data_IF_572818854896
#
_entry.id   IF_572818854896
#
_cell.length_a   1.000
_cell.length_b   1.000
_cell.length_c   1.000
_cell.angle_alpha   90.00
_cell.angle_beta   90.00
_cell.angle_gamma   90.00
#
_symmetry.space_group_name_H-M   'P 1'
#
loop_
_entity.id
_entity.type
_entity.pdbx_description
1 polymer ?
#
# COMPACT_ATOMS: atom_id res chain seq x y z
N UNK A 1 0.40 12.61 0.18
CA UNK A 1 1.74 12.09 -0.10
C UNK A 1 1.83 11.40 -1.74
N UNK A 2 0.78 11.91 -2.57
CA UNK A 2 0.51 11.05 -3.70
C UNK A 2 0.53 12.06 -5.24
N UNK A 3 1.12 12.72 -5.02
CA UNK A 3 1.74 14.02 -6.34
C UNK A 3 2.75 13.55 -6.65
N UNK A 4 3.55 13.25 -6.29
CA UNK A 4 5.01 12.71 -6.46
C UNK A 4 5.48 11.48 -6.22
N UNK A 5 4.94 10.29 -7.18
CA UNK A 5 5.40 8.93 -7.44
C UNK A 5 5.74 8.30 -6.64
N UNK A 6 4.66 7.46 -5.58
CA UNK A 6 5.11 6.50 -4.78
C UNK A 6 5.82 5.23 -4.96
N UNK A 7 5.61 5.20 -7.00
CA UNK A 7 5.89 4.12 -7.32
C UNK A 7 7.46 3.98 -8.51
N UNK A 8 7.93 5.24 -7.96
CA UNK A 8 9.54 5.00 -9.05
C UNK A 8 10.00 6.07 -7.90
N UNK A 9 11.02 5.41 -6.97
CA UNK A 9 11.99 6.71 -6.04
C UNK A 9 11.53 6.83 -4.74
N UNK A 10 11.09 7.16 -4.45
CA UNK A 10 10.67 7.85 -2.95
C UNK A 10 11.12 6.74 -2.29
N UNK A 11 11.18 5.61 -1.94
CA UNK A 11 11.70 4.78 -0.77
C UNK A 11 13.36 5.12 -0.91
N UNK A 12 14.14 5.42 -1.64
CA UNK A 12 15.25 6.13 -1.20
C UNK A 12 15.59 7.21 -0.97
N UNK A 13 14.14 8.33 -0.51
CA UNK A 13 14.31 9.59 -0.25
C UNK A 13 13.21 9.80 1.36
N UNK A 14 12.65 8.57 1.71
CA UNK A 14 12.13 8.79 2.96
C UNK A 14 13.09 8.55 3.72
N UNK A 15 13.13 9.41 4.94
CA UNK A 15 13.89 8.69 5.97
C UNK A 15 14.53 8.04 6.64
N UNK A 16 15.43 7.01 6.86
CA UNK A 16 16.22 6.25 6.85
C UNK A 16 15.14 5.07 8.11
N UNK A 17 14.65 5.90 9.04
CA UNK A 17 14.00 4.90 9.98
C UNK A 17 12.64 4.51 9.43
N UNK A 18 11.55 5.60 8.79
CA UNK A 18 10.45 5.42 7.99
C UNK A 18 10.97 3.78 7.21
N UNK A 19 11.55 3.70 5.87
CA UNK A 19 12.21 3.10 5.42
C UNK A 19 11.90 1.48 6.14
N UNK A 20 13.19 1.87 6.96
CA UNK A 20 13.54 0.57 7.89
C UNK A 20 11.98 -0.23 8.26
N UNK A 21 11.18 0.68 9.05
CA UNK A 21 10.18 0.58 9.83
C UNK A 21 9.26 -0.28 8.58
N UNK A 22 9.07 0.17 7.21
CA UNK A 22 8.07 -0.24 6.40
C UNK A 22 8.79 -2.00 5.92
N UNK A 23 10.00 -2.02 5.85
CA UNK A 23 10.30 -3.37 5.56
C UNK A 23 10.02 -3.93 6.72
N UNK A 24 10.63 -3.60 7.88
CA UNK A 24 10.11 -4.21 8.92
C UNK A 24 8.33 -4.36 9.13
N UNK A 25 7.33 -3.64 8.98
CA UNK A 25 6.38 -4.26 8.74
C UNK A 25 5.76 -5.02 7.37
N UNK A 26 6.55 -5.25 6.69
CA UNK A 26 6.28 -6.40 5.50
C UNK A 26 7.09 -7.65 5.59
N UNK A 27 8.20 -7.63 6.42
CA UNK A 27 8.93 -8.76 7.06
C UNK A 27 7.86 -9.25 8.00
N UNK A 28 7.46 -8.69 8.77
CA UNK A 28 6.43 -9.02 10.39
C UNK A 28 5.71 -9.82 9.91
N UNK A 29 4.51 -8.82 8.49
CA UNK A 29 3.70 -9.40 7.73
C UNK A 29 3.59 -10.35 7.58
N UNK A 30 4.64 -10.73 6.62
CA UNK A 30 5.09 -12.46 5.80
C UNK A 30 5.04 -13.47 7.13
N UNK A 31 6.11 -13.24 8.16
CA UNK A 31 6.22 -14.12 8.95
C UNK A 31 4.83 -14.47 9.96
N UNK A 32 3.95 -13.29 10.17
CA UNK A 32 2.85 -13.71 10.67
C UNK A 32 1.91 -14.67 9.81
N UNK A 33 1.32 -14.01 8.38
CA UNK A 33 1.07 -15.06 7.27
C UNK A 33 1.42 -16.43 7.69
N UNK A 34 3.07 -16.47 7.06
CA UNK A 34 3.66 -18.06 7.35
C UNK A 34 3.52 -18.90 8.44
N UNK A 35 3.29 -18.04 9.40
CA UNK A 35 3.44 -19.10 11.39
C UNK A 35 2.30 -19.36 11.23
N UNK A 36 1.02 -18.17 10.96
CA UNK A 36 -0.43 -18.68 11.38
C UNK A 36 -1.12 -19.49 10.44
N UNK A 37 -0.57 -19.64 8.83
CA UNK A 37 -0.71 -20.78 7.68
C UNK A 37 -0.43 -22.08 8.48
N UNK A 38 0.77 -21.94 8.92
CA UNK A 38 1.53 -23.44 9.14
C UNK A 38 0.67 -23.81 10.20
N UNK A 39 0.47 -22.77 11.81
CA UNK A 39 -0.15 -23.66 13.09
C UNK A 39 -1.58 -24.04 12.58
N UNK A 40 -2.49 -23.24 11.42
CA UNK A 40 -3.58 -23.46 10.89
C UNK A 40 -3.49 -24.98 10.21
N UNK A 41 -3.09 -25.51 9.30
CA UNK A 41 -2.29 -26.06 8.34
C UNK A 41 -1.94 -27.46 9.49
N UNK A 42 -1.53 -27.66 10.38
CA UNK A 42 -0.84 -28.18 11.64
C UNK A 42 -2.16 -28.95 11.82
N UNK A 43 -2.99 -27.44 12.66
CA UNK A 43 -4.69 -27.87 13.26
C UNK A 43 -5.64 -28.94 12.60
N UNK A 44 -5.64 -28.88 10.80
CA UNK A 44 -6.35 -29.76 9.81
C UNK A 44 -5.74 -31.05 10.10
N UNK A 45 -4.28 -31.33 9.90
CA UNK A 45 -3.49 -32.22 9.70
C UNK A 45 -3.97 -33.47 11.00
N UNK A 46 -3.91 -32.67 12.51
CA UNK A 46 -3.68 -33.18 13.70
C UNK A 46 -5.72 -33.99 13.95
N UNK A 47 -6.90 -33.08 13.41
CA UNK A 47 -7.66 -33.42 13.54
C UNK A 47 -8.32 -34.53 12.52
N UNK A 48 -7.86 -34.30 11.47
CA UNK A 48 -8.13 -35.27 10.22
C UNK A 48 -7.41 -37.05 10.91
N UNK A 49 -6.80 -37.00 11.47
CA UNK A 49 -5.59 -37.63 12.22
C UNK A 49 -6.61 -38.64 13.59
N UNK A 50 -7.19 -37.35 13.78
CA UNK A 50 -8.00 -38.49 14.98
C UNK A 50 -9.41 -39.12 14.83
N UNK A 51 -9.92 -38.79 13.56
CA UNK A 51 -11.25 -39.09 13.06
C UNK A 51 -10.80 -41.01 12.76
N UNK A 52 -10.02 -41.51 12.44
CA UNK A 52 -9.68 -42.82 11.97
C UNK A 52 -8.78 -43.45 13.23
N UNK A 53 -9.77 -44.70 13.46
CA UNK A 53 -8.91 -45.57 14.83
C UNK A 53 -7.35 -46.33 14.18
N UNK A 54 -6.63 -45.37 14.97
CA UNK A 54 -5.33 -45.90 14.35
C UNK A 54 -4.76 -46.77 15.23
N UNK A 55 -4.62 -48.35 14.38
CA UNK A 55 -4.05 -49.14 14.98
C UNK A 55 -2.96 -48.96 15.49
N UNK A 56 -2.26 -48.78 16.59
CA UNK A 56 -0.98 -48.47 17.15
C UNK A 56 0.44 -49.51 16.38
N UNK A 57 -0.07 -50.38 15.56
CA UNK A 57 1.03 -51.68 14.96
C UNK A 57 1.33 -50.79 13.34
N UNK A 58 0.47 -50.20 12.33
CA UNK A 58 0.60 -49.87 11.31
C UNK A 58 1.60 -48.56 10.56
N UNK A 59 1.62 -47.63 11.62
CA UNK A 59 2.16 -46.46 10.76
C UNK A 59 3.03 -46.34 11.44
N UNK A 60 4.59 -46.64 10.57
CA UNK A 60 5.33 -46.07 10.38
C UNK A 60 5.11 -44.21 10.22
N UNK A 61 4.80 -43.68 11.60
CA UNK A 61 4.89 -42.14 11.39
C UNK A 61 6.13 -41.68 10.54
N UNK A 62 6.16 -40.98 9.45
CA UNK A 62 6.58 -40.40 8.53
C UNK A 62 7.12 -39.40 9.60
N UNK A 63 8.66 -39.10 9.81
CA UNK A 63 9.93 -38.05 9.96
C UNK A 63 8.78 -36.54 10.45
N UNK A 64 8.29 -36.36 8.92
CA UNK A 64 7.12 -35.42 9.20
C UNK A 64 6.57 -35.26 9.85
N UNK A 65 5.73 -35.88 10.31
CA UNK A 65 4.60 -35.90 11.09
C UNK A 65 4.90 -35.55 12.38
N UNK A 66 6.03 -36.66 12.93
CA UNK A 66 6.59 -35.73 14.41
C UNK A 66 7.26 -34.42 14.62
N UNK A 67 7.82 -34.36 13.73
CA UNK A 67 7.85 -32.70 13.37
C UNK A 67 6.89 -31.98 13.58
N UNK A 68 5.89 -32.44 12.64
CA UNK A 68 4.83 -31.28 12.49
C UNK A 68 4.00 -31.33 14.18
N UNK A 69 4.35 -32.21 15.26
CA UNK A 69 3.76 -32.46 16.50
C UNK A 69 4.65 -32.12 17.28
N UNK A 70 5.72 -31.57 17.28
CA UNK A 70 6.39 -31.86 18.22
C UNK A 70 6.19 -29.92 19.08
N UNK A 71 6.23 -30.02 19.91
CA UNK A 71 5.84 -28.84 21.38
C UNK A 71 6.54 -27.98 20.86
N UNK A 72 7.95 -28.64 20.48
CA UNK A 72 8.86 -26.93 20.06
C UNK A 72 8.28 -26.35 18.83
N UNK A 73 8.15 -26.99 17.59
CA UNK A 73 7.52 -26.39 16.61
C UNK A 73 6.47 -25.57 16.72
N UNK A 74 5.19 -26.14 17.66
CA UNK A 74 4.22 -25.42 18.12
C UNK A 74 4.61 -24.05 18.84
N UNK A 75 5.22 -24.12 20.10
CA UNK A 75 6.10 -22.79 20.32
C UNK A 75 6.59 -22.18 19.75
N UNK A 76 7.66 -22.46 19.36
CA UNK A 76 8.17 -21.81 18.12
C UNK A 76 6.92 -21.14 16.76
N UNK A 77 6.24 -21.66 16.64
CA UNK A 77 5.51 -21.08 15.53
C UNK A 77 4.29 -19.76 16.43
N UNK A 78 4.12 -20.17 17.84
CA UNK A 78 3.54 -19.44 18.19
C UNK A 78 4.34 -17.94 18.69
N UNK A 79 5.68 -18.51 19.04
CA UNK A 79 6.40 -17.10 19.88
C UNK A 79 6.68 -16.25 17.90
N UNK A 80 6.77 -16.75 17.05
CA UNK A 80 7.11 -16.13 15.87
C UNK A 80 5.95 -15.29 15.76
N UNK A 81 4.62 -16.10 15.55
CA UNK A 81 3.33 -15.55 15.45
C UNK A 81 2.83 -14.42 16.00
N UNK A 82 3.51 -14.54 17.51
CA UNK A 82 3.58 -13.12 18.37
C UNK A 82 4.45 -11.97 18.30
N UNK A 83 5.68 -12.41 17.85
CA UNK A 83 6.56 -11.46 17.80
C UNK A 83 6.68 -10.76 16.61
N UNK A 84 6.08 -11.18 15.43
CA UNK A 84 5.78 -10.78 14.63
C UNK A 84 4.43 -9.36 14.44
N UNK A 85 3.21 -10.17 15.64
CA UNK A 85 2.21 -9.23 15.43
C UNK A 85 2.84 -7.77 16.26
N UNK A 86 3.94 -7.93 17.17
CA UNK A 86 4.10 -6.97 17.87
C UNK A 86 5.22 -5.80 16.68
N UNK A 87 5.97 -6.40 15.99
CA UNK A 87 6.40 -5.86 15.24
C UNK A 87 5.42 -5.29 13.90
N UNK A 88 4.60 -5.81 13.65
CA UNK A 88 3.65 -5.32 12.81
C UNK A 88 2.85 -3.71 13.41
N UNK A 89 2.69 -4.19 14.81
CA UNK A 89 1.97 -3.29 15.07
C UNK A 89 2.27 -1.75 15.60
N UNK A 90 3.68 -2.20 16.01
CA UNK A 90 4.81 -1.22 16.56
C UNK A 90 4.74 0.26 15.51
N UNK A 91 4.95 -1.26 14.05
CA UNK A 91 5.61 -0.52 12.88
C UNK A 91 4.36 0.38 12.09
N UNK A 92 3.24 -0.03 12.47
CA UNK A 92 2.29 0.79 12.28
C UNK A 92 1.80 2.32 12.60
N UNK A 93 2.28 1.94 14.30
CA UNK A 93 2.35 3.44 15.10
C UNK A 93 3.20 4.06 14.30
N UNK A 94 4.49 3.23 14.58
CA UNK A 94 5.68 4.76 13.83
C UNK A 94 5.20 5.06 12.66
N UNK A 95 4.95 4.70 11.48
CA UNK A 95 4.14 4.85 10.05
C UNK A 95 3.40 6.17 10.20
N UNK A 96 2.05 6.33 11.38
CA UNK A 96 1.70 7.01 11.51
C UNK A 96 1.96 8.27 12.34
N UNK A 97 2.90 7.93 12.94
CA UNK A 97 3.98 9.62 13.32
C UNK A 97 4.96 9.63 12.34
N UNK A 98 5.74 9.14 11.64
CA UNK A 98 6.01 9.47 10.60
C UNK A 98 5.67 10.06 9.62
N UNK A 99 3.99 9.71 9.24
CA UNK A 99 3.02 10.85 8.30
C UNK A 99 2.97 12.00 8.69
N UNK A 100 2.95 12.12 10.57
CA UNK A 100 2.78 13.48 11.22
C UNK A 100 4.14 14.38 11.58
N UNK A 101 5.09 13.82 11.00
CA UNK A 101 6.33 14.41 11.23
C UNK A 101 7.37 14.93 9.65
N UNK A 102 6.38 14.43 8.77
CA UNK A 102 6.79 14.69 7.19
C UNK A 102 6.27 16.03 6.89
N UNK A 103 7.12 16.52 6.15
CA UNK A 103 6.96 17.81 5.52
C UNK A 103 5.88 17.33 4.16
N UNK A 104 4.90 18.68 4.89
CA UNK A 104 3.21 19.04 3.95
C UNK A 104 2.10 19.02 5.08
N UNK A 105 1.04 19.08 4.08
CA UNK A 105 -0.10 19.05 4.62
C UNK A 105 -0.32 17.41 4.80
N UNK A 106 -1.41 17.32 5.91
CA UNK A 106 -1.00 15.95 6.53
C UNK A 106 -3.13 16.40 5.85
N UNK A 107 -3.84 15.44 5.14
CA UNK A 107 -5.24 15.80 4.14
C UNK A 107 -6.35 15.00 5.94
N UNK A 108 -7.21 15.38 5.47
CA UNK A 108 -8.32 15.02 6.70
C UNK A 108 -8.66 13.80 6.77
N UNK A 109 -8.15 12.99 5.45
CA UNK A 109 -8.27 11.34 5.37
C UNK A 109 -7.13 10.96 5.80
N UNK A 110 -5.80 11.46 5.90
CA UNK A 110 -4.62 10.86 5.94
C UNK A 110 -5.08 10.87 7.72
N UNK A 111 -5.15 11.91 8.75
CA UNK A 111 -5.23 12.26 9.55
C UNK A 111 -6.38 10.83 10.66
N UNK A 112 -7.56 10.68 9.67
CA UNK A 112 -8.48 9.69 10.16
C UNK A 112 -7.72 8.15 10.07
N UNK A 113 -7.44 8.41 8.99
CA UNK A 113 -6.68 6.91 8.74
C UNK A 113 -5.67 6.48 10.01
N UNK A 114 -4.90 7.69 10.44
CA UNK A 114 -3.45 7.48 11.98
C UNK A 114 -4.77 7.15 12.62
N UNK A 115 -6.16 7.53 12.73
CA UNK A 115 -6.52 7.73 14.22
C UNK A 115 -7.03 6.28 14.14
N UNK A 116 -7.71 5.85 13.25
CA UNK A 116 -8.16 4.37 12.84
C UNK A 116 -7.29 3.15 13.35
N UNK A 117 -5.88 3.64 12.41
CA UNK A 117 -4.53 2.80 12.33
C UNK A 117 -4.14 2.71 13.88
N UNK A 118 -3.81 3.59 14.82
CA UNK A 118 -3.73 3.43 16.21
C UNK A 118 -4.65 2.85 17.19
N UNK A 119 -6.33 3.07 16.77
CA UNK A 119 -6.93 2.70 17.72
C UNK A 119 -7.59 0.79 17.04
N UNK A 120 -6.90 0.56 15.86
CA UNK A 120 -6.80 -0.94 15.68
C UNK A 120 -5.31 -1.36 15.90
N UNK A 121 -3.92 -0.55 15.83
CA UNK A 121 -2.79 -1.07 16.77
C UNK A 121 -2.40 -1.42 17.92
N UNK A 122 -3.47 -0.44 18.87
CA UNK A 122 -2.88 -0.22 20.13
C UNK A 122 -2.93 -1.88 20.52
N UNK A 123 -4.92 -1.57 20.97
CA UNK A 123 -4.73 -3.10 21.59
C UNK A 123 -4.46 -4.63 20.91
N UNK A 124 -4.03 -4.71 20.43
CA UNK A 124 -3.45 -5.86 19.70
C UNK A 124 -1.80 -5.91 20.26
N UNK A 125 -1.42 -4.82 20.22
CA UNK A 125 -0.15 -4.57 20.55
C UNK A 125 0.21 -4.96 21.60
N UNK A 126 -0.94 -4.35 23.17
CA UNK A 126 -1.03 -5.30 24.31
C UNK A 126 -1.55 -6.43 24.66
N UNK A 127 -2.60 -7.03 23.28
CA UNK A 127 -2.63 -8.56 23.87
C UNK A 127 -1.48 -9.20 23.52
N UNK A 128 -0.60 -8.82 22.37
CA UNK A 128 0.87 -9.73 21.73
C UNK A 128 2.12 -9.41 22.70
N UNK A 129 2.02 -8.36 23.35
CA UNK A 129 2.85 -8.36 24.46
C UNK A 129 2.35 -9.35 25.67
N UNK A 130 1.04 -9.17 26.41
CA UNK A 130 0.97 -10.38 27.18
C UNK A 130 1.12 -11.31 27.03
N UNK A 131 1.18 -11.96 25.65
CA UNK A 131 0.93 -13.20 25.48
C UNK A 131 2.94 -13.96 25.29
N UNK A 132 3.93 -12.53 25.04
CA UNK A 132 4.92 -12.99 25.65
C UNK A 132 5.39 -13.23 26.97
N UNK A 133 4.61 -12.41 27.45
CA UNK A 133 4.93 -12.52 29.28
C UNK A 133 4.81 -14.03 30.03
N UNK A 134 3.54 -14.22 29.54
CA UNK A 134 3.33 -15.82 29.77
C UNK A 134 4.00 -16.42 29.34
N UNK A 135 4.60 -16.62 28.52
CA UNK A 135 5.81 -17.64 27.63
C UNK A 135 6.86 -17.95 28.38
N UNK A 136 7.09 -17.03 29.42
CA UNK A 136 8.22 -16.88 30.64
C UNK A 136 7.42 -17.08 31.98
N UNK A 137 7.30 -18.43 32.40
CA UNK A 137 6.49 -18.60 33.29
C UNK A 137 7.42 -18.20 34.82
N UNK A 138 8.55 -18.02 34.83
CA UNK A 138 9.58 -17.58 35.89
C UNK A 138 9.17 -16.26 36.25
N UNK A 139 8.24 -15.07 35.49
CA UNK A 139 8.48 -13.62 35.97
C UNK A 139 7.07 -13.66 36.46
N UNK A 140 6.02 -14.09 36.38
CA UNK A 140 4.61 -14.18 36.28
C UNK A 140 4.32 -14.74 37.69
N UNK A 141 4.44 -14.95 38.52
CA UNK A 141 4.16 -15.12 40.16
C UNK A 141 3.94 -13.81 41.27
N UNK A 142 4.51 -13.07 40.79
CA UNK A 142 4.75 -11.50 41.04
C UNK A 142 4.17 -10.29 40.61
N UNK A 143 3.18 -10.25 39.12
CA UNK A 143 2.35 -9.70 38.06
C UNK A 143 0.79 -9.69 38.72
N UNK A 144 0.37 -8.43 39.46
CA UNK A 144 -1.01 -8.25 39.75
C UNK A 144 -2.06 -8.43 38.21
N UNK A 145 -2.96 -9.60 38.25
CA UNK A 145 -3.80 -9.49 37.07
C UNK A 145 -4.42 -8.74 36.48
N UNK A 146 -3.43 -7.93 35.64
CA UNK A 146 -4.55 -6.85 34.82
C UNK A 146 -5.58 -7.72 33.92
N UNK A 147 -6.55 -6.92 34.00
CA UNK A 147 -7.78 -7.03 33.30
C UNK A 147 -6.83 -8.03 31.29
N UNK A 148 -7.14 -9.18 31.07
CA UNK A 148 -6.69 -9.77 30.28
C UNK A 148 -8.11 -9.35 28.82
N UNK A 149 -9.38 -9.45 30.13
CA UNK A 149 -10.22 -9.67 29.24
C UNK A 149 -10.41 -8.37 27.94
N UNK A 150 -10.39 -6.85 28.72
CA UNK A 150 -10.57 -5.25 28.13
C UNK A 150 -9.73 -5.33 26.64
N UNK A 151 -8.67 -5.85 26.89
CA UNK A 151 -7.60 -5.89 25.07
C UNK A 151 -7.73 -6.60 24.58
N UNK A 152 -8.44 -7.78 25.03
CA UNK A 152 -9.19 -9.06 23.94
C UNK A 152 -9.98 -8.65 23.96
N UNK A 153 -11.25 -8.11 24.08
CA UNK A 153 -12.54 -7.56 23.76
C UNK A 153 -12.41 -6.10 22.54
N UNK A 154 -11.53 -5.29 22.66
CA UNK A 154 -10.99 -4.40 22.43
C UNK A 154 -10.47 -4.56 21.01
N UNK A 155 -9.21 -5.65 20.81
CA UNK A 155 -9.07 -6.13 19.48
C UNK A 155 -9.68 -6.85 18.53
N UNK A 156 -10.34 -7.48 19.54
CA UNK A 156 -11.55 -8.66 18.39
C UNK A 156 -12.62 -7.44 17.73
N UNK A 157 -12.82 -5.95 18.51
CA UNK A 157 -13.53 -5.20 17.95
C UNK A 157 -12.78 -4.21 16.87
N UNK A 158 -11.57 -3.85 17.14
CA UNK A 158 -10.30 -3.45 16.48
C UNK A 158 -10.39 -4.57 14.96
N UNK A 159 -10.24 -5.50 14.90
CA UNK A 159 -10.12 -6.27 13.99
C UNK A 159 -11.09 -6.40 13.23
N UNK A 160 -12.40 -6.55 13.50
CA UNK A 160 -13.62 -6.60 12.45
C UNK A 160 -13.81 -5.70 11.39
N UNK A 161 -13.32 -4.16 11.89
CA UNK A 161 -13.30 -3.54 10.62
C UNK A 161 -12.24 -2.12 10.84
N UNK A 162 -11.53 -2.40 11.33
CA UNK A 162 -10.03 -1.72 11.17
C UNK A 162 -9.39 -1.81 9.92
N UNK A 163 -9.19 -2.77 9.81
CA UNK A 163 -8.27 -3.16 8.45
C UNK A 163 -9.37 -2.17 7.29
N UNK A 164 -10.10 -3.14 6.89
CA UNK A 164 -11.17 -2.84 5.44
C UNK A 164 -11.38 -0.93 5.90
N UNK A 165 -11.45 -0.26 7.11
CA UNK A 165 -11.51 1.19 6.88
C UNK A 165 -10.19 1.78 6.57
N UNK A 166 -9.44 1.18 6.92
CA UNK A 166 -7.51 1.67 6.76
C UNK A 166 -7.54 1.79 5.52
N UNK A 167 -7.79 0.60 4.64
CA UNK A 167 -7.67 0.23 3.22
C UNK A 167 -8.90 1.48 2.42
N UNK A 168 -9.95 1.70 2.35
CA UNK A 168 -10.72 2.41 2.10
C UNK A 168 -10.10 3.76 2.63
N UNK A 169 -10.06 4.13 3.85
CA UNK A 169 -9.68 5.63 3.78
C UNK A 169 -8.10 5.89 3.52
N UNK A 170 -7.81 4.78 3.34
CA UNK A 170 -6.31 5.24 2.61
C UNK A 170 -7.06 5.37 0.87
N UNK A 171 -7.75 4.89 0.44
CA UNK A 171 -7.83 5.41 -1.00
C UNK A 171 -8.98 6.35 -1.42
N UNK A 172 -9.61 7.01 -0.52
CA UNK A 172 -10.81 7.45 -0.54
C UNK A 172 -10.02 8.76 -0.58
N UNK A 173 -8.72 9.43 -0.78
CA UNK A 173 -7.83 10.83 -0.63
C UNK A 173 -7.25 10.33 -2.01
N UNK A 174 -7.37 9.36 -2.99
CA UNK A 174 -6.37 9.24 -4.33
C UNK A 174 -6.35 10.60 -5.07
N UNK A 175 -7.47 11.66 -4.94
CA UNK A 175 -6.83 12.80 -5.59
C UNK A 175 -6.77 14.07 -4.63
N UNK A 176 -6.76 14.15 -3.70
CA UNK A 176 -6.68 15.17 -2.49
C UNK A 176 -7.60 16.31 -2.73
N UNK A 177 -9.03 15.78 -3.50
CA UNK A 177 -10.23 16.68 -4.15
C UNK A 177 -11.28 16.22 -2.98
N UNK A 178 -10.96 15.90 -2.01
CA UNK A 178 -12.61 15.52 -1.19
C UNK A 178 -12.86 16.43 -0.86
N UNK A 179 -14.09 16.80 -0.94
CA UNK A 179 -15.37 17.92 -0.28
C UNK A 179 -15.09 18.24 0.92
N UNK A 180 -15.51 19.26 1.23
CA UNK A 180 -15.63 19.27 3.02
C UNK A 180 -16.66 18.24 3.90
N UNK A 181 -18.01 17.78 3.59
CA UNK A 181 -18.68 16.54 3.91
C UNK A 181 -18.15 15.42 3.62
N UNK A 182 -17.25 15.32 2.55
CA UNK A 182 -16.41 13.57 2.47
C UNK A 182 -16.02 13.68 3.85
N UNK A 183 -15.21 14.28 3.86
CA UNK A 183 -13.89 14.54 4.94
C UNK A 183 -14.89 14.68 6.54
N UNK A 184 -16.38 14.69 6.81
CA UNK A 184 -16.79 15.43 7.73
C UNK A 184 -17.19 13.92 8.10
N UNK A 185 -17.79 12.75 6.71
CA UNK A 185 -18.04 11.35 7.48
C UNK A 185 -17.15 10.49 7.32
N UNK A 186 -16.06 11.05 7.21
CA UNK A 186 -14.45 10.34 7.21
C UNK A 186 -14.35 10.38 8.70
N UNK A 187 -14.42 11.72 8.97
CA UNK A 187 -14.30 11.78 10.61
C UNK A 187 -15.11 11.45 11.64
N UNK A 188 -16.54 11.29 11.11
CA UNK A 188 -16.96 10.62 12.15
C UNK A 188 -16.93 9.52 11.99
N UNK A 189 -16.80 9.04 10.95
CA UNK A 189 -16.62 7.15 11.04
C UNK A 189 -15.58 6.68 11.46
N UNK A 190 -14.27 7.02 11.40
CA UNK A 190 -13.09 6.98 12.35
C UNK A 190 -13.67 7.15 13.87
N UNK A 191 -14.17 8.21 14.29
CA UNK A 191 -14.69 8.55 15.91
C UNK A 191 -15.45 7.00 15.69
N UNK A 192 -16.31 7.22 15.32
CA UNK A 192 -17.43 5.61 16.04
C UNK A 192 -16.45 4.39 15.96
N UNK A 193 -15.68 4.45 14.87
CA UNK A 193 -15.12 3.19 15.25
C UNK A 193 -14.24 3.26 16.43
N UNK A 194 -13.21 3.88 16.83
CA UNK A 194 -12.32 3.87 18.04
C UNK A 194 -13.57 4.20 19.01
N UNK A 195 -15.15 4.72 19.35
CA UNK A 195 -15.49 4.92 20.15
C UNK A 195 -15.92 3.33 20.51
N UNK A 196 -16.43 2.32 19.15
CA UNK A 196 -16.89 1.06 19.32
C UNK A 196 -15.74 0.49 20.18
N UNK A 197 -14.58 0.53 19.87
CA UNK A 197 -13.46 -0.36 19.98
C UNK A 197 -13.16 0.43 21.85
N UNK A 198 -13.00 1.90 22.09
CA UNK A 198 -13.08 1.39 23.57
C UNK A 198 -14.13 1.29 24.28
N UNK A 199 -15.47 1.39 23.70
CA UNK A 199 -16.80 0.97 24.43
C UNK A 199 -16.75 -1.11 24.84
N UNK A 200 -15.83 -1.86 23.88
CA UNK A 200 -15.77 -2.90 23.62
C UNK A 200 -14.86 -3.58 24.74
N UNK A 201 -14.05 -2.67 24.77
CA UNK A 201 -12.86 -2.53 25.96
C UNK A 201 -13.20 -2.26 27.09
N UNK A 202 -14.39 -1.43 27.43
CA UNK A 202 -14.81 -1.11 29.25
C UNK A 202 -16.02 -1.76 29.31
N UNK A 203 -16.46 -2.45 28.39
CA UNK A 203 -17.43 -3.92 28.90
C UNK A 203 -17.23 -5.25 28.24
N UNK A 204 -16.16 -5.77 28.54
CA UNK A 204 -15.88 -7.02 28.28
C UNK A 204 -16.88 -7.97 28.17
N UNK A 205 -17.08 -8.70 27.28
CA UNK A 205 -18.05 -10.20 27.33
C UNK A 205 -17.68 -10.93 28.35
N UNK A 206 -18.21 -11.68 28.88
CA UNK A 206 -17.83 -12.49 29.98
C UNK A 206 -17.43 -13.93 28.64
N UNK A 207 -15.72 -14.29 29.52
CA UNK A 207 -15.71 -14.98 28.80
C UNK A 207 -16.30 -16.93 28.58
N UNK A 208 -16.75 -17.08 28.04
CA UNK A 208 -17.33 -18.44 27.65
C UNK A 208 -16.39 -19.10 26.96
N UNK A 209 -16.43 -20.72 27.40
CA UNK A 209 -14.72 -21.54 26.83
C UNK A 209 -14.96 -21.86 25.48
N UNK A 210 -16.18 -21.17 24.61
CA UNK A 210 -16.53 -21.61 23.31
C UNK A 210 -16.20 -20.04 21.76
N UNK A 211 -15.56 -20.54 21.28
CA UNK A 211 -15.57 -19.40 20.08
C UNK A 211 -17.11 -19.34 19.52
N UNK A 212 -18.00 -18.34 19.16
CA UNK A 212 -19.43 -18.33 18.74
C UNK A 212 -18.64 -17.52 17.68
N UNK A 213 -19.90 -18.15 16.45
CA UNK A 213 -19.67 -17.24 15.17
C UNK A 213 -20.34 -15.33 15.24
N UNK A 214 -19.63 -14.57 14.40
CA UNK A 214 -20.00 -13.35 14.29
C UNK A 214 -21.60 -13.00 14.09
N UNK A 215 -22.03 -12.40 15.06
CA UNK A 215 -23.71 -11.93 14.28
C UNK A 215 -23.96 -11.95 12.78
N UNK A 216 -24.12 -12.20 12.56
CA UNK A 216 -25.06 -11.95 10.71
C UNK A 216 -24.81 -10.63 10.05
N UNK A 217 -25.51 -9.80 11.19
CA UNK A 217 -24.93 -8.33 10.70
C UNK A 217 -23.74 -7.53 10.85
N UNK A 218 -23.27 -7.98 11.68
CA UNK A 218 -21.19 -7.84 11.74
C UNK A 218 -20.65 -8.51 10.49
N UNK A 219 -20.64 -10.10 10.51
CA UNK A 219 -20.89 -10.65 9.66
C UNK A 219 -20.60 -9.64 7.93
N UNK A 220 -22.16 -9.67 8.13
CA UNK A 220 -22.50 -8.82 6.26
C UNK A 220 -21.84 -7.81 6.16
N UNK A 221 -21.66 -6.87 7.48
CA UNK A 221 -20.94 -5.29 7.15
C UNK A 221 -19.26 -5.72 7.17
N UNK A 222 -18.63 -6.44 7.63
CA UNK A 222 -17.23 -6.76 7.40
C UNK A 222 -17.16 -7.59 5.85
N UNK A 223 -18.19 -7.94 5.40
CA UNK A 223 -18.10 -8.26 3.60
C UNK A 223 -18.30 -7.62 3.11
N UNK A 224 -19.49 -6.30 3.09
CA UNK A 224 -19.22 -5.63 2.60
C UNK A 224 -18.48 -4.52 1.89
N UNK A 225 -17.94 -3.97 3.34
CA UNK A 225 -16.70 -3.26 3.35
C UNK A 225 -15.43 -3.90 2.85
N UNK A 226 -15.31 -5.17 2.68
CA UNK A 226 -13.91 -6.05 2.14
C UNK A 226 -14.53 -5.86 0.70
N UNK A 227 -15.27 -6.37 0.15
CA UNK A 227 -16.25 -5.72 -1.17
C UNK A 227 -15.53 -4.50 -1.78
N UNK A 228 -15.94 -3.41 -0.86
CA UNK A 228 -15.53 -2.15 -1.25
C UNK A 228 -13.80 -1.64 -1.43
N UNK A 229 -13.27 -2.54 0.03
CA UNK A 229 -12.26 -2.41 -0.41
C UNK A 229 -11.37 -3.08 -1.29
N UNK A 230 -11.69 -4.01 -1.73
CA UNK A 230 -11.56 -4.74 -3.21
C UNK A 230 -11.58 -4.55 -4.27
N UNK A 231 -12.36 -3.53 -4.58
CA UNK A 231 -13.00 -2.64 -6.03
C UNK A 231 -12.53 -1.20 -5.88
N UNK A 232 -12.32 -0.72 -4.59
CA UNK A 232 -11.93 0.34 -4.55
C UNK A 232 -10.29 0.17 -4.80
N UNK A 233 -9.12 -0.78 -4.65
CA UNK A 233 -8.12 -1.11 -5.01
C UNK A 233 -8.04 -1.26 -6.76
N UNK A 234 -8.76 -2.09 -6.92
CA UNK A 234 -9.23 -2.42 -8.69
C UNK A 234 -9.27 -1.15 -9.59
N UNK A 235 -9.97 -0.24 -8.80
CA UNK A 235 -10.30 0.76 -9.72
C UNK A 235 -9.29 2.13 -9.74
N UNK A 236 -8.29 2.25 -8.38
CA UNK A 236 -7.49 3.17 -8.29
C UNK A 236 -6.09 2.14 -8.42
N UNK A 237 -5.84 1.07 -8.56
CA UNK A 237 -4.32 0.87 -9.21
C UNK A 237 -4.46 -0.22 -10.55
N UNK A 238 -5.08 0.00 -11.82
CA UNK A 238 -5.39 -0.57 -12.97
C UNK A 238 -4.24 -1.80 -13.32
N UNK A 239 -2.76 -1.00 -12.80
CA UNK A 239 -1.58 -1.77 -13.21
C UNK A 239 -1.78 -3.23 -12.19
N UNK A 240 -2.30 -3.24 -11.09
CA UNK A 240 -2.48 -4.63 -10.12
C UNK A 240 -3.54 -5.39 -10.73
N UNK A 241 -4.47 -4.82 -11.75
CA UNK A 241 -5.27 -5.72 -12.16
C UNK A 241 -5.13 -6.63 -13.07
N UNK A 242 -4.44 -7.77 -11.98
CA UNK A 242 -3.53 -9.09 -12.86
C UNK A 242 -4.79 -9.83 -12.86
N UNK A 243 -5.01 -11.02 -13.54
CA UNK A 243 -5.65 -12.42 -12.94
C UNK A 243 -5.25 -13.00 -11.76
N UNK A 244 -4.36 -12.58 -10.89
CA UNK A 244 -4.32 -12.84 -9.72
C UNK A 244 -5.49 -12.30 -8.14
N UNK A 245 -5.83 -10.54 -9.23
CA UNK A 245 -6.55 -10.09 -8.39
C UNK A 245 -7.74 -10.43 -8.23
N UNK A 246 -8.36 -10.68 -9.90
CA UNK A 246 -9.77 -11.51 -9.58
C UNK A 246 -9.84 -13.16 -9.15
N UNK A 247 -8.92 -13.44 -9.01
CA UNK A 247 -8.53 -14.83 -8.38
C UNK A 247 -8.82 -14.68 -6.67
N UNK A 248 -7.71 -13.93 -6.46
CA UNK A 248 -8.65 -13.28 -4.79
C UNK A 248 -10.08 -12.83 -4.37
N UNK A 249 -10.53 -12.17 -5.61
CA UNK A 249 -12.06 -11.94 -5.30
C UNK A 249 -12.85 -12.62 -5.29
N UNK A 250 -12.73 -14.16 -6.92
CA UNK A 250 -13.55 -15.27 -6.75
C UNK A 250 -13.22 -15.73 -5.55
N UNK A 251 -12.01 -16.33 -5.01
CA UNK A 251 -11.80 -16.73 -3.54
C UNK A 251 -12.35 -16.14 -2.76
N UNK A 252 -12.42 -14.56 -2.54
CA UNK A 252 -13.39 -14.04 -1.20
C UNK A 252 -14.82 -14.53 -1.62
N UNK A 253 -15.26 -14.56 -2.89
CA UNK A 253 -16.84 -15.09 -2.79
C UNK A 253 -17.09 -16.83 -2.32
N UNK A 254 -16.26 -17.19 -2.61
CA UNK A 254 -16.46 -18.41 -2.36
C UNK A 254 -16.01 -19.00 -1.20
N UNK A 255 -15.20 -18.21 -0.23
CA UNK A 255 -15.30 -18.17 1.63
C UNK A 255 -16.39 -17.64 1.46
N UNK A 256 -16.81 -16.78 1.48
CA UNK A 256 -18.38 -16.03 1.27
C UNK A 256 -19.57 -17.64 1.36
N UNK A 257 -19.15 -17.81 0.42
CA UNK A 257 -20.35 -18.72 0.13
C UNK A 257 -19.64 -20.03 1.07
N UNK A 258 -19.25 -20.54 1.71
CA UNK A 258 -18.82 -21.14 2.61
C UNK A 258 -19.00 -20.96 3.85
N UNK A 259 -19.10 -19.77 4.10
CA UNK A 259 -19.61 -19.71 5.66
C UNK A 259 -20.53 -19.26 5.78
N UNK A 260 -21.31 -19.38 5.00
CA UNK A 260 -22.65 -19.91 4.66
C UNK A 260 -23.64 -20.96 4.74
N UNK A 261 -22.63 -21.93 5.38
CA UNK A 261 -22.67 -22.89 5.78
C UNK A 261 -22.37 -23.57 6.75
N UNK A 262 -23.06 -23.81 7.64
CA UNK A 262 -23.06 -23.69 9.18
C UNK A 262 -21.73 -24.90 9.58
N UNK A 263 -21.57 -25.65 8.72
CA UNK A 263 -20.40 -26.90 9.06
C UNK A 263 -19.38 -26.48 8.28
N UNK A 264 -19.24 -25.78 7.16
CA UNK A 264 -18.11 -25.07 6.56
C UNK A 264 -17.81 -23.85 7.57
N UNK A 265 -18.03 -22.73 8.05
CA UNK A 265 -18.36 -21.79 9.12
C UNK A 265 -17.28 -22.00 10.07
N UNK A 266 -17.97 -23.33 10.80
CA UNK A 266 -17.42 -23.60 12.05
C UNK A 266 -16.00 -24.13 12.11
N UNK A 267 -15.49 -25.08 11.11
CA UNK A 267 -14.01 -25.33 10.47
C UNK A 267 -13.20 -24.47 10.06
N UNK A 268 -14.01 -23.01 9.36
CA UNK A 268 -13.16 -21.87 9.01
C UNK A 268 -12.65 -20.82 10.14
N UNK A 269 -13.61 -20.96 11.39
CA UNK A 269 -13.15 -20.08 12.40
C UNK A 269 -12.57 -21.22 13.22
N UNK A 270 -12.75 -22.46 13.73
CA UNK A 270 -11.01 -23.44 14.49
C UNK A 270 -9.86 -23.12 13.21
N UNK A 271 -10.44 -23.11 12.13
CA UNK A 271 -8.93 -23.29 11.45
C UNK A 271 -8.25 -21.06 11.67
N UNK A 272 -8.89 -20.48 11.64
CA UNK A 272 -8.41 -18.79 12.07
C UNK A 272 -8.55 -18.50 13.08
N UNK A 273 -8.71 -19.28 14.26
CA UNK A 273 -8.62 -19.12 15.43
C UNK A 273 -7.01 -18.73 15.68
N UNK A 274 -6.21 -19.50 15.04
CA UNK A 274 -4.78 -18.75 15.33
C UNK A 274 -4.03 -17.65 14.72
N UNK A 275 -4.49 -17.37 13.94
CA UNK A 275 -4.57 -16.35 12.97
C UNK A 275 -5.21 -14.74 13.72
N UNK A 276 -6.12 -15.13 14.47
CA UNK A 276 -6.92 -13.92 14.64
C UNK A 276 -7.40 -14.14 16.01
N UNK A 277 -7.72 -12.66 17.12
CA UNK A 277 -8.18 -13.42 18.45
C UNK A 277 -10.30 -13.62 17.92
N UNK A 278 -10.22 -14.78 17.81
CA UNK A 278 -11.79 -14.84 17.10
C UNK A 278 -12.88 -14.29 18.46
N UNK A 279 -13.72 -14.15 18.14
CA UNK A 279 -14.61 -13.54 19.15
C UNK A 279 -15.58 -15.33 20.03
N UNK A 280 -15.22 -15.29 21.27
CA UNK A 280 -15.87 -16.52 22.45
C UNK A 280 -17.13 -15.96 23.12
N UNK A 281 -18.31 -16.21 22.80
CA UNK A 281 -19.64 -16.26 23.49
C UNK A 281 -20.28 -15.27 23.60
N UNK A 282 -21.44 -15.61 22.92
CA UNK A 282 -22.58 -14.49 23.20
C UNK A 282 -23.80 -14.37 23.98
N UNK A 283 -23.35 -16.05 24.29
CA UNK A 283 -24.89 -16.64 25.74
C UNK A 283 -24.64 -16.21 26.66
N UNK A 284 -23.71 -15.37 27.12
CA UNK A 284 -23.59 -15.08 28.87
C UNK A 284 -23.10 -13.66 28.91
N UNK A 285 -23.44 -12.47 27.73
CA UNK A 285 -22.51 -11.42 28.08
C UNK A 285 -24.01 -10.24 28.56
N UNK A 286 -24.21 -10.22 29.74
CA UNK A 286 -24.81 -8.67 30.33
C UNK A 286 -24.67 -7.18 29.18
N UNK A 287 -25.60 -7.77 28.00
CA UNK A 287 -25.75 -6.46 27.30
C UNK A 287 -25.82 -5.12 27.54
N UNK A 288 -24.45 -4.40 27.77
CA UNK A 288 -24.21 -2.68 27.78
C UNK A 288 -25.13 -2.46 26.47
N UNK A 289 -26.29 -1.72 26.95
CA UNK A 289 -26.98 -1.58 25.47
C UNK A 289 -26.36 -0.67 24.42
N UNK A 290 -25.23 0.67 25.68
CA UNK A 290 -24.14 1.60 25.00
C UNK A 290 -23.55 0.63 24.32
N UNK A 291 -22.39 -0.39 24.65
CA UNK A 291 -21.59 -1.14 23.49
C UNK A 291 -22.56 -1.44 22.36
N UNK A 292 -24.06 -2.02 22.17
CA UNK A 292 -24.35 -2.51 21.21
C UNK A 292 -24.64 -1.49 20.10
N UNK A 293 -24.91 -0.29 20.92
CA UNK A 293 -25.31 0.84 20.12
C UNK A 293 -24.26 1.27 19.41
N UNK A 294 -22.91 1.51 20.19
CA UNK A 294 -22.25 2.26 19.80
C UNK A 294 -21.51 1.35 18.50
N UNK A 295 -21.50 0.15 18.32
CA UNK A 295 -20.93 -0.92 16.98
C UNK A 295 -21.88 -0.35 16.33
N UNK A 296 -23.66 -0.76 16.76
CA UNK A 296 -24.38 -0.65 15.44
C UNK A 296 -23.79 0.86 14.15
N UNK A 297 -23.74 1.97 15.46
CA UNK A 297 -23.09 2.91 14.64
C UNK A 297 -21.92 2.89 14.00
N UNK A 298 -21.18 2.93 14.33
CA UNK A 298 -20.11 2.25 14.00
C UNK A 298 -20.03 1.45 12.84
N UNK A 299 -20.55 0.31 12.37
CA UNK A 299 -21.17 -0.22 11.37
C UNK A 299 -21.66 0.08 10.48
N UNK A 300 -22.86 1.53 10.58
CA UNK A 300 -23.47 2.46 9.96
C UNK A 300 -22.39 3.36 9.14
N UNK A 301 -21.79 4.22 9.95
CA UNK A 301 -20.85 4.70 9.52
C UNK A 301 -19.60 4.20 9.02
N UNK A 302 -19.20 3.17 8.91
CA UNK A 302 -18.24 2.83 8.17
C UNK A 302 -18.81 2.24 6.63
N UNK A 303 -19.72 1.48 6.83
CA UNK A 303 -20.67 1.51 5.32
C UNK A 303 -21.13 2.84 4.31
N UNK A 304 -21.20 4.12 5.27
CA UNK A 304 -21.38 5.45 4.98
C UNK A 304 -20.26 5.80 4.33
N UNK A 305 -18.95 5.39 4.88
CA UNK A 305 -17.91 5.92 4.84
C UNK A 305 -17.69 5.24 3.18
N UNK A 306 -17.44 3.97 3.72
CA UNK A 306 -17.51 2.90 2.05
C UNK A 306 -18.15 3.77 1.27
N UNK A 307 -19.21 3.63 1.07
CA UNK A 307 -20.01 4.24 0.05
C UNK A 307 -19.66 5.49 -0.69
N UNK A 308 -19.42 6.88 0.27
CA UNK A 308 -18.67 8.00 -0.28
C UNK A 308 -17.45 7.81 -0.61
N UNK A 309 -16.56 6.85 -0.37
CA UNK A 309 -15.21 6.70 -0.93
C UNK A 309 -15.44 6.23 -2.52
N UNK A 310 -16.16 4.78 -2.22
CA UNK A 310 -16.61 4.45 -4.03
C UNK A 310 -17.08 5.97 -4.84
N UNK A 311 -18.06 6.69 -4.18
CA UNK A 311 -18.74 8.19 -4.78
C UNK A 311 -17.47 8.41 -5.08
N UNK A 312 -16.87 9.03 -4.52
CA UNK A 312 -15.76 9.60 -5.17
C UNK A 312 -14.44 9.09 -6.21
N UNK A 313 -14.57 8.14 -5.71
CA UNK A 313 -12.90 7.11 -6.76
C UNK A 313 -13.56 7.03 -8.20
N UNK A 314 -15.36 6.82 -7.80
CA UNK A 314 -15.96 6.89 -9.52
C UNK A 314 -16.31 8.57 -10.00
N UNK A 315 -16.06 9.34 -8.93
CA UNK A 315 -16.16 10.75 -9.96
C UNK A 315 -14.71 11.38 -10.21
N UNK A 316 -14.04 10.77 -9.64
CA UNK A 316 -12.43 10.95 -9.59
C UNK A 316 -11.99 9.73 -10.24
N UNK A 317 -11.86 9.06 -11.47
CA UNK A 317 -11.55 7.96 -11.63
C UNK A 317 -9.73 8.70 -11.63
N UNK A 318 -9.21 7.83 -10.95
CA UNK A 318 -7.38 7.09 -11.67
C UNK A 318 -7.42 7.58 -12.76
N UNK A 319 -6.76 9.05 -13.63
CA UNK A 319 -6.64 9.07 -14.57
C UNK A 319 -5.66 8.16 -15.39
N UNK A 320 -7.08 7.28 -16.10
CA UNK A 320 -6.88 6.18 -17.15
C UNK A 320 -6.35 6.88 -18.32
N UNK A 321 -4.89 6.83 -18.70
CA UNK A 321 -3.31 7.49 -19.30
C UNK A 321 -2.78 8.09 -18.83
N UNK A 322 -2.43 8.57 -17.45
CA UNK A 322 -1.29 8.84 -17.04
C UNK A 322 0.11 7.71 -17.27
N UNK A 323 -0.66 6.23 -17.58
CA UNK A 323 0.38 5.48 -18.36
C UNK A 323 0.39 4.90 -19.80
N UNK A 324 -0.57 4.96 -20.31
CA UNK A 324 -0.82 4.69 -21.78
C UNK A 324 -0.58 5.85 -22.33
N UNK A 325 0.51 5.81 -23.12
CA UNK A 325 0.75 6.76 -24.26
C UNK A 325 -0.68 6.79 -25.36
N UNK A 326 -1.06 8.04 -25.35
CA UNK A 326 -1.77 8.43 -26.31
C UNK A 326 -1.70 7.69 -27.62
N UNK A 327 -2.53 7.24 -28.19
CA UNK A 327 -2.71 6.60 -29.67
C UNK A 327 -2.67 7.79 -30.55
N UNK A 328 -2.29 8.91 -30.34
CA UNK A 328 -1.78 9.80 -31.16
C UNK A 328 -0.72 10.11 -30.96
N UNK A 329 0.37 9.59 -29.99
CA UNK A 329 1.73 9.68 -29.75
C UNK A 329 2.30 8.65 -30.80
N UNK A 330 1.93 7.72 -31.05
CA UNK A 330 2.18 6.58 -31.91
C UNK A 330 1.86 6.86 -33.76
N UNK A 331 1.25 8.14 -33.80
CA UNK A 331 0.78 8.66 -34.96
C UNK A 331 2.42 10.07 -35.26
N UNK A 332 2.55 10.66 -34.12
CA UNK A 332 3.31 11.21 -33.94
C UNK A 332 5.09 10.64 -34.52
N UNK A 333 5.69 10.56 -35.54
CA UNK A 333 6.61 9.92 -35.99
C UNK A 333 7.84 11.26 -36.00
N UNK A 334 7.54 11.80 -34.63
CA UNK A 334 8.60 13.06 -34.85
C UNK A 334 9.92 12.82 -34.29
N UNK A 335 10.50 11.46 -33.74
CA UNK A 335 11.55 10.74 -33.53
C UNK A 335 11.89 11.03 -32.32
N UNK A 336 10.88 11.69 -31.67
CA UNK A 336 10.91 11.75 -30.48
C UNK A 336 11.10 10.56 -29.56
N UNK A 337 10.15 9.45 -29.81
CA UNK A 337 10.27 7.91 -29.04
C UNK A 337 11.95 7.68 -28.88
N UNK A 338 12.86 7.96 -29.73
CA UNK A 338 14.17 7.26 -30.08
C UNK A 338 14.94 8.05 -28.97
N UNK A 339 14.53 9.51 -28.55
CA UNK A 339 15.32 10.08 -27.74
C UNK A 339 15.23 8.94 -26.53
N UNK A 340 13.65 8.46 -26.19
CA UNK A 340 13.42 7.89 -24.94
C UNK A 340 14.05 6.64 -24.59
N UNK A 341 14.79 6.49 -24.81
CA UNK A 341 15.45 5.08 -23.89
C UNK A 341 15.37 5.26 -22.82
N UNK A 342 13.98 4.35 -22.27
CA UNK A 342 14.12 4.23 -20.76
C UNK A 342 15.16 3.40 -19.58
N UNK A 343 16.12 2.90 -20.39
CA UNK A 343 17.56 1.96 -20.27
C UNK A 343 18.40 2.26 -20.06
N UNK A 344 18.78 3.56 -20.57
CA UNK A 344 19.69 4.38 -20.40
C UNK A 344 19.91 6.01 -20.48
N UNK A 345 18.92 6.57 -20.20
CA UNK A 345 19.20 8.00 -20.39
C UNK A 345 19.30 8.40 -19.03
N UNK A 346 20.18 9.55 -18.77
CA UNK A 346 20.43 10.10 -17.33
C UNK A 346 20.88 11.44 -17.78
N UNK A 347 20.16 11.71 -16.87
CA UNK A 347 20.27 13.48 -16.46
C UNK A 347 21.92 14.07 -15.48
N UNK A 348 22.39 15.19 -15.77
CA UNK A 348 23.62 15.69 -14.60
C UNK A 348 22.72 17.14 -15.04
N UNK A 349 22.65 17.86 -13.69
CA UNK A 349 22.82 19.21 -13.37
C UNK A 349 23.68 19.84 -13.08
N UNK A 350 24.64 20.90 -13.47
CA UNK A 350 26.32 21.20 -12.86
C UNK A 350 25.86 22.09 -12.26
N UNK A 351 26.60 22.74 -10.98
CA UNK A 351 27.12 23.86 -10.09
C UNK A 351 26.54 24.99 -10.77
N UNK A 352 26.04 26.56 -10.67
CA UNK A 352 26.32 27.99 -11.50
C UNK A 352 28.03 28.24 -11.07
N UNK A 353 28.61 28.65 -12.02
CA UNK A 353 29.39 29.10 -12.60
C UNK A 353 30.67 28.17 -12.49
N UNK A 354 30.66 26.63 -12.84
CA UNK A 354 31.40 25.57 -12.85
C UNK A 354 30.66 25.29 -14.74
N UNK A 355 31.57 26.02 -15.73
CA UNK A 355 31.65 25.58 -17.17
C UNK A 355 32.48 24.40 -17.12
N UNK A 356 32.60 23.47 -16.80
CA UNK A 356 33.80 22.20 -17.31
C UNK A 356 32.70 22.22 -18.39
N UNK A 357 33.24 22.48 -20.13
CA UNK A 357 32.50 21.62 -20.80
C UNK A 357 32.43 20.60 -20.94
N UNK A 358 30.86 20.25 -22.03
CA UNK A 358 29.97 18.49 -22.20
C UNK A 358 31.65 17.96 -22.05
N UNK A 359 32.67 17.52 -22.60
CA UNK A 359 33.65 16.59 -22.19
C UNK A 359 33.64 16.20 -20.70
N UNK A 360 34.50 17.24 -19.90
CA UNK A 360 34.65 17.50 -18.56
C UNK A 360 33.00 16.77 -17.58
N UNK A 361 31.97 16.68 -18.16
CA UNK A 361 30.92 16.75 -17.14
C UNK A 361 30.78 15.02 -17.72
N UNK A 362 30.96 14.87 -19.21
CA UNK A 362 30.51 13.09 -19.16
C UNK A 362 31.80 12.23 -18.51
N UNK A 363 32.96 12.86 -18.67
CA UNK A 363 34.28 12.70 -17.55
C UNK A 363 34.07 12.24 -16.21
N UNK A 364 33.24 12.99 -15.46
CA UNK A 364 33.07 13.34 -14.60
C UNK A 364 31.81 12.12 -14.27
N UNK A 365 30.49 12.10 -15.39
CA UNK A 365 29.62 11.04 -15.10
C UNK A 365 30.28 9.62 -14.98
N UNK A 366 31.34 9.84 -16.57
CA UNK A 366 31.66 8.32 -16.20
C UNK A 366 32.50 7.87 -14.73
N UNK A 367 33.57 8.43 -15.01
CA UNK A 367 34.50 8.42 -13.66
C UNK A 367 33.56 7.49 -11.94
N UNK A 368 32.57 8.22 -11.86
CA UNK A 368 31.47 8.57 -10.87
C UNK A 368 31.34 6.98 -10.86
N UNK A 369 31.01 6.31 -12.28
CA UNK A 369 29.86 5.32 -12.62
C UNK A 369 31.21 3.72 -12.77
N UNK A 370 32.31 4.20 -12.07
CA UNK A 370 33.24 3.54 -12.95
C UNK A 370 33.27 2.82 -14.79
N UNK A 371 32.78 3.46 -15.19
CA UNK A 371 32.32 3.10 -16.69
C UNK A 371 34.01 3.81 -17.50
N UNK A 372 34.10 3.87 -18.90
CA UNK A 372 34.76 4.27 -19.71
C UNK A 372 34.33 5.91 -20.38
N UNK A 373 34.62 6.23 -20.44
CA UNK A 373 34.52 8.00 -20.71
C UNK A 373 33.75 8.03 -22.07
N UNK A 374 34.12 6.78 -23.14
CA UNK A 374 33.58 6.71 -24.56
C UNK A 374 32.16 6.50 -24.67
N UNK A 375 31.73 5.48 -23.41
CA UNK A 375 30.73 4.91 -23.39
C UNK A 375 29.26 5.99 -23.13
N UNK A 376 29.51 6.98 -22.70
CA UNK A 376 28.34 7.94 -22.28
C UNK A 376 28.84 8.95 -23.79
N UNK A 377 27.23 9.07 -23.84
CA UNK A 377 27.40 9.99 -25.42
C UNK A 377 26.21 11.18 -25.03
N UNK A 378 26.27 12.29 -25.32
CA UNK A 378 25.27 13.24 -24.90
C UNK A 378 24.56 13.00 -25.85
N UNK A 379 23.23 13.32 -25.28
CA UNK A 379 21.64 13.16 -26.11
C UNK A 379 21.51 14.70 -26.37
N UNK A 380 21.52 15.49 -25.41
CA UNK A 380 21.17 17.04 -25.14
C UNK A 380 21.86 17.80 -24.24
N UNK A 381 22.41 19.06 -24.67
CA UNK A 381 23.04 20.55 -23.66
C UNK A 381 22.26 21.47 -23.85
N UNK A 382 22.01 21.37 -22.34
CA UNK A 382 20.86 23.17 -22.40
C UNK A 382 21.88 24.28 -21.15
N UNK A 383 22.60 24.90 -21.95
CA UNK A 383 23.52 26.04 -21.16
C UNK A 383 22.83 26.69 -20.08
N UNK A 384 21.71 27.07 -19.98
CA UNK A 384 20.91 27.79 -19.49
C UNK A 384 20.30 27.82 -18.10
N UNK A 385 19.85 25.96 -18.42
CA UNK A 385 19.20 25.39 -17.07
C UNK A 385 20.02 24.52 -16.90
N UNK A 386 21.64 24.63 -17.07
CA UNK A 386 23.01 23.86 -16.35
C UNK A 386 22.32 22.38 -16.68
N UNK A 387 21.80 22.01 -17.57
CA UNK A 387 21.55 20.47 -17.77
C UNK A 387 22.28 19.75 -18.72
N UNK A 388 22.79 18.35 -18.46
CA UNK A 388 23.09 17.74 -19.36
C UNK A 388 22.41 16.12 -19.87
N UNK A 389 21.58 16.02 -21.06
CA UNK A 389 21.46 14.97 -20.98
C UNK A 389 21.95 13.70 -21.68
N UNK A 390 22.43 12.96 -21.37
CA UNK A 390 23.04 12.14 -21.82
C UNK A 390 22.78 10.25 -21.50
N UNK A 391 23.06 9.41 -22.32
CA UNK A 391 22.85 8.24 -22.81
C UNK A 391 24.56 7.13 -22.71
N UNK A 392 23.92 5.89 -22.06
CA UNK A 392 24.89 4.95 -22.27
C UNK A 392 24.71 4.30 -23.48
N UNK A 393 25.88 4.09 -24.23
CA UNK A 393 25.59 3.53 -25.76
C UNK A 393 26.90 2.31 -25.46
N UNK A 394 25.75 0.89 -25.38
CA UNK A 394 26.20 -0.56 -25.23
C UNK A 394 27.50 -0.95 -26.21
N UNK A 395 27.38 0.12 -27.45
CA UNK A 395 28.06 -0.55 -28.56
C UNK A 395 27.09 -1.36 -28.99
N UNK A 396 27.83 -2.28 -30.14
CA UNK A 396 27.09 -3.42 -31.16
C UNK A 396 27.55 -5.05 -30.81
N UNK A 397 27.88 -4.87 -29.66
CA UNK A 397 28.34 -5.94 -28.84
C UNK A 397 27.75 -5.82 -27.43
N UNK A 398 26.35 -6.46 -27.56
CA UNK A 398 25.24 -6.37 -27.03
C UNK A 398 25.67 -6.69 -25.35
N UNK A 399 25.19 -5.16 -24.39
CA UNK A 399 24.49 -6.08 -23.35
C UNK A 399 25.29 -6.71 -22.31
N UNK A 400 26.29 -6.89 -22.11
CA UNK A 400 27.22 -7.13 -21.27
C UNK A 400 27.01 -5.99 -19.93
N UNK A 401 26.17 -5.92 -19.16
CA UNK A 401 26.22 -5.18 -17.37
C UNK A 401 26.88 -4.87 -17.15
N UNK A 402 28.22 -4.44 -17.09
CA UNK A 402 29.15 -4.45 -16.16
C UNK A 402 28.81 -4.84 -14.69
N UNK A 403 29.27 -5.66 -14.45
CA UNK A 403 28.82 -6.29 -13.14
C UNK A 403 27.25 -6.36 -12.11
N UNK A 404 26.15 -6.76 -13.41
CA UNK A 404 24.85 -7.13 -12.92
C UNK A 404 24.16 -6.26 -12.31
N UNK A 405 24.54 -4.88 -12.09
CA UNK A 405 23.56 -3.60 -11.97
C UNK A 405 22.91 -3.04 -13.54
N UNK A 406 22.27 -2.12 -13.08
CA UNK A 406 21.60 -1.22 -14.11
C UNK A 406 22.77 -0.41 -14.43
N UNK A 407 23.14 0.25 -15.16
CA UNK A 407 23.91 1.53 -15.04
C UNK A 407 22.84 2.87 -14.89
N UNK A 408 21.60 2.33 -14.94
CA UNK A 408 20.94 3.71 -13.90
C UNK A 408 20.97 3.69 -12.59
N UNK A 409 20.85 2.29 -12.03
CA UNK A 409 21.03 2.23 -10.25
C UNK A 409 22.72 2.88 -10.31
N UNK A 410 23.74 2.22 -10.88
CA UNK A 410 24.94 3.24 -10.64
C UNK A 410 25.02 4.38 -10.90
N UNK A 411 24.58 5.44 -12.16
CA UNK A 411 24.55 7.11 -11.95
C UNK A 411 23.55 7.02 -10.70
N UNK A 412 22.29 6.87 -10.32
CA UNK A 412 21.54 7.25 -8.94
C UNK A 412 22.40 7.29 -7.98
N UNK A 413 22.66 6.33 -7.74
CA UNK A 413 24.02 6.29 -6.41
C UNK A 413 25.18 6.50 -6.60
N UNK A 414 26.02 6.76 -7.54
CA UNK A 414 26.72 8.44 -7.85
C UNK A 414 26.41 9.59 -7.46
N UNK A 415 25.28 9.68 -7.92
CA UNK A 415 24.63 11.06 -7.65
C UNK A 415 24.01 11.03 -6.05
N UNK A 416 23.50 9.98 -5.96
CA UNK A 416 23.41 10.25 -4.03
C UNK A 416 24.46 10.53 -3.03
N UNK A 417 25.60 9.88 -3.48
CA UNK A 417 26.97 10.38 -2.52
C UNK A 417 28.03 10.31 -3.66
N UNK A 418 28.20 11.54 -4.63
CA UNK A 418 29.41 11.79 -5.24
C UNK A 418 30.71 12.00 -4.89
N UNK A 419 31.34 11.93 -5.40
CA UNK A 419 33.02 11.35 -5.19
C UNK A 419 33.94 12.15 -6.35
N UNK A 420 35.33 12.23 -5.63
CA UNK A 420 36.09 12.70 -6.96
C UNK A 420 35.74 14.11 -8.15
N UNK A 421 35.82 14.19 -9.02
CA UNK A 421 35.22 15.01 -9.57
C UNK A 421 33.73 15.51 -9.88
N UNK A 422 32.88 14.87 -9.41
CA UNK A 422 31.45 14.81 -9.83
C UNK A 422 31.20 15.93 -8.42
N UNK A 423 31.36 15.63 -7.73
CA UNK A 423 31.33 16.09 -6.41
C UNK A 423 31.60 17.61 -6.38
N UNK A 424 32.30 17.78 -7.28
CA UNK A 424 32.79 19.32 -7.38
C UNK A 424 31.51 20.46 -8.24
N UNK A 425 31.07 19.48 -9.41
CA UNK A 425 30.63 20.13 -10.33
C UNK A 425 28.89 19.72 -10.04
N UNK A 426 28.37 18.62 -9.84
CA UNK A 426 26.90 18.24 -9.55
C UNK A 426 26.11 18.85 -8.93
N UNK A 427 25.28 19.40 -9.09
CA UNK A 427 23.86 20.16 -7.80
C UNK A 427 23.04 18.72 -7.70
N UNK A 428 23.30 18.33 -6.47
CA UNK A 428 22.86 17.16 -5.79
C UNK A 428 21.27 17.79 -5.64
N UNK A 429 21.02 18.46 -5.47
CA UNK A 429 19.55 19.46 -5.36
C UNK A 429 18.62 18.77 -6.40
N UNK A 430 19.04 18.50 -7.31
CA UNK A 430 18.23 18.22 -8.84
C UNK A 430 18.30 16.86 -8.84
N UNK A 431 16.95 16.14 -9.53
CA UNK A 431 16.77 14.54 -9.71
C UNK A 431 18.17 14.38 -10.55
N UNK A 432 18.29 13.29 -10.38
CA UNK A 432 19.59 12.49 -11.34
C UNK A 432 19.05 11.64 -12.47
N UNK A 433 17.85 11.20 -12.32
CA UNK A 433 17.09 10.63 -13.45
C UNK A 433 16.03 11.20 -13.45
N UNK A 434 15.47 11.34 -15.08
CA UNK A 434 14.38 11.80 -15.84
C UNK A 434 13.24 11.09 -15.40
N UNK A 435 12.13 11.56 -15.18
CA UNK A 435 10.74 10.50 -14.87
C UNK A 435 10.33 10.95 -15.88
N UNK A 436 10.32 9.84 -16.92
CA UNK A 436 9.85 9.90 -18.54
C UNK A 436 8.43 10.07 -18.81
N UNK A 437 7.45 9.65 -17.57
CA UNK A 437 6.38 9.89 -17.50
C UNK A 437 5.82 11.10 -17.33
N UNK A 438 6.35 12.05 -16.15
CA UNK A 438 6.08 13.43 -16.19
C UNK A 438 6.88 13.81 -17.13
N UNK A 439 7.63 13.91 -17.94
CA UNK A 439 8.06 14.75 -18.97
C UNK A 439 7.17 14.23 -20.28
N UNK A 440 6.63 13.23 -20.37
CA UNK A 440 5.30 12.73 -21.53
C UNK A 440 4.33 13.60 -21.36
N UNK A 441 3.79 13.42 -19.15
CA UNK A 441 2.52 14.16 -19.28
C UNK A 441 2.86 15.85 -19.66
N UNK A 442 4.08 16.20 -19.26
CA UNK A 442 4.22 17.52 -19.65
C UNK A 442 4.29 18.09 -21.13
N UNK A 443 4.72 17.32 -21.71
CA UNK A 443 4.60 17.77 -23.51
C UNK A 443 3.08 17.63 -23.72
N UNK A 444 2.29 16.22 -23.31
CA UNK A 444 0.89 16.16 -23.54
C UNK A 444 -0.03 16.79 -23.44
N UNK A 445 0.16 17.80 -22.36
CA UNK A 445 -0.12 18.89 -21.36
C UNK A 445 0.14 20.16 -22.97
N UNK A 446 1.26 20.31 -22.79
CA UNK A 446 1.54 21.32 -24.21
C UNK A 446 0.82 21.12 -25.38
N UNK A 447 1.07 20.00 -26.01
CA UNK A 447 0.73 20.04 -27.27
C UNK A 447 -0.87 19.95 -26.97
N UNK A 448 -1.99 19.88 -26.00
CA UNK A 448 -3.57 19.63 -26.16
C UNK A 448 -3.66 21.02 -26.07
N UNK A 449 -2.39 21.90 -25.08
CA UNK A 449 -2.72 23.09 -25.15
C UNK A 449 -2.77 23.78 -26.20
N UNK A 450 -1.80 23.44 -27.03
CA UNK A 450 -1.66 23.81 -28.60
C UNK A 450 -2.40 23.33 -29.46
N UNK A 451 -3.07 22.45 -29.18
CA UNK A 451 -4.05 21.71 -30.11
C UNK A 451 -5.71 22.91 -29.94
N UNK A 452 -5.79 23.13 -28.99
CA UNK A 452 -7.44 23.97 -28.53
C UNK A 452 -6.67 25.02 -28.81
N UNK A 453 -5.79 26.12 -28.80
CA UNK A 453 -5.26 27.40 -29.28
C UNK A 453 -5.64 27.27 -30.42
N UNK A 454 -5.40 25.88 -31.42
CA UNK A 454 -5.39 25.79 -33.12
C UNK A 454 -6.68 25.87 -33.17
N UNK A 455 -7.80 25.19 -32.46
CA UNK A 455 -9.31 24.88 -32.50
C UNK A 455 -9.63 26.16 -32.28
N UNK A 456 -9.55 26.80 -31.46
CA UNK A 456 -9.85 28.23 -31.02
C UNK A 456 -10.01 29.46 -32.12
N UNK A 457 -8.60 29.03 -32.70
CA UNK A 457 -8.15 29.73 -33.95
C UNK A 457 -9.02 29.49 -35.52
N UNK A 458 -8.83 28.42 -35.24
CA UNK A 458 -9.83 27.68 -36.88
C UNK A 458 -11.56 28.19 -36.58
N UNK A 459 -12.31 28.24 -35.30
CA UNK A 459 -13.49 28.82 -35.25
C UNK A 459 -13.51 30.11 -35.39
N UNK A 460 -12.58 30.99 -34.74
CA UNK A 460 -13.05 32.28 -34.54
C UNK A 460 -12.47 33.21 -36.48
N UNK A 461 -11.22 31.97 -37.46
CA UNK A 461 -11.44 32.33 -38.35
C UNK A 461 -12.60 31.91 -39.58
N UNK A 462 -13.78 30.82 -39.22
CA UNK A 462 -14.42 30.08 -39.75
C UNK A 462 -16.20 31.53 -39.26
N UNK A 463 -15.17 31.82 -38.33
CA UNK A 463 -16.68 33.21 -37.61
C UNK A 463 -16.40 34.11 -38.32
N UNK A 464 -15.39 34.50 -38.66
CA UNK A 464 -15.11 35.64 -39.92
C UNK A 464 -15.01 36.11 -41.12
N UNK A 465 -14.84 34.41 -41.54
CA UNK A 465 -15.45 34.03 -42.92
C UNK A 465 -16.63 33.87 -43.15
N UNK A 466 -18.01 33.19 -42.76
CA UNK A 466 -19.25 33.53 -42.40
C UNK A 466 -19.80 34.80 -41.95
N UNK A 467 -19.57 35.75 -41.33
CA UNK A 467 -19.82 36.84 -41.11
C UNK A 467 -19.56 38.10 -42.41
N UNK A 468 -18.69 37.35 -43.37
CA UNK A 468 -18.01 38.36 -44.34
C UNK A 468 -19.22 37.78 -45.46
N UNK A 469 -19.12 36.29 -45.57
CA UNK A 469 -20.29 35.82 -46.36
C UNK A 469 -21.72 36.55 -46.85
N UNK A 470 -22.14 36.92 -45.20
CA UNK A 470 -23.40 37.21 -45.02
C UNK A 470 -23.45 38.74 -45.26
N UNK A 471 -22.54 39.42 -44.98
CA UNK A 471 -22.41 41.20 -45.92
C UNK A 471 -22.45 40.83 -46.96
N UNK A 472 -22.24 40.40 -47.47
CA UNK A 472 -22.06 40.55 -49.15
C UNK A 472 -23.23 40.11 -50.08
N UNK A 473 -23.96 39.19 -49.51
CA UNK A 473 -25.64 38.83 -49.97
C UNK A 473 -27.03 39.09 -48.93
N UNK A 474 -27.18 40.24 -48.92
CA UNK A 474 -28.12 40.52 -48.06
C UNK A 474 -29.75 39.83 -49.39
N UNK A 475 -30.41 38.99 -48.94
CA UNK A 475 -31.64 39.03 -49.40
C UNK A 475 -32.66 39.80 -49.19
N UNK A 476 -33.14 40.47 -50.26
CA UNK A 476 -34.56 41.02 -49.74
C UNK A 476 -35.69 40.82 -49.40
#
# INVERSE_FOLDING_TARGET
MRYEGYHEGYTEHLPVWVNWTENLAVASMGIWWAAGFSTAAIRIIDDDARGLPMDGGDVQVNKFIQILRSERLHDGLGLAHTLSCIGLFISIVLLCIAMGLMKGSVTACELCLCFVAIGFAIPHAVVSCRRLDLSNPKKTEDAAPLPSEAAEAAAQEAASLGPQLCVILALADSPGHAYLWQNFVYFVAAIAFVAAVAACGRSPPKVGNSALPPQTGEFATCLVLDFVASVALVICFPHLNNWHLWAMTALLIALFAATWFEGWRDLLIDLLDPLFVVRSDTDKALPGKQRETLRRVSWVCCLVCGAVAMWDIMLHPVQEGLFELPDSLHALDDGLADLWDKNTMMLLRWKPGEGRGETGLLWAAAESMGLDALTLKKQAIFEEQRLLLFKYDAGKDGEKKPGGASVHSKWKSSVAGPKGDLEKIIDTSFPAVLNVTLCLHAHAHTEMAKAKVRSDAREAGAEASTVQEQTLNPKP
#
